data_IF_457170385375
#
_entry.id   IF_457170385375
#
_cell.length_a   1.000
_cell.length_b   1.000
_cell.length_c   1.000
_cell.angle_alpha   90.00
_cell.angle_beta   90.00
_cell.angle_gamma   90.00
#
_symmetry.space_group_name_H-M   'P 1'
#
loop_
_entity.id
_entity.type
_entity.pdbx_description
1 polymer ?
#
# COMPACT_ATOMS: atom_id res chain seq x y z
N UNK A 1 24.98 -30.96 -15.35
CA UNK A 1 24.09 -30.71 -14.40
C UNK A 1 24.06 -29.39 -14.54
N UNK A 2 22.40 -28.73 -15.04
CA UNK A 2 22.30 -26.99 -14.95
C UNK A 2 22.00 -26.96 -13.36
N UNK A 3 23.01 -26.38 -12.60
CA UNK A 3 22.91 -25.97 -11.37
C UNK A 3 21.46 -25.00 -11.01
N UNK A 4 20.50 -25.91 -10.44
CA UNK A 4 19.37 -25.15 -10.19
C UNK A 4 20.04 -23.34 -9.47
N UNK A 5 19.64 -22.21 -10.21
CA UNK A 5 20.13 -21.01 -9.59
C UNK A 5 19.03 -20.44 -8.76
N UNK A 6 19.45 -20.11 -7.96
CA UNK A 6 18.39 -19.54 -6.61
C UNK A 6 18.44 -17.64 -6.67
N UNK A 7 17.09 -17.00 -5.92
CA UNK A 7 17.11 -15.52 -5.92
C UNK A 7 16.23 -15.28 -4.60
N UNK A 8 16.58 -14.77 -4.08
CA UNK A 8 15.97 -13.90 -2.65
C UNK A 8 15.60 -12.64 -3.08
N UNK A 9 14.35 -11.89 -2.64
CA UNK A 9 14.17 -10.41 -2.65
C UNK A 9 13.86 -10.14 -1.70
N UNK A 10 14.07 -8.88 -0.95
CA UNK A 10 13.99 -8.49 0.74
C UNK A 10 13.04 -7.11 -0.09
N UNK A 11 11.75 -7.27 0.66
CA UNK A 11 10.90 -5.64 0.47
C UNK A 11 10.32 -4.70 1.33
N UNK A 12 10.99 -3.68 1.08
CA UNK A 12 11.05 -3.02 2.03
C UNK A 12 9.88 -1.90 1.31
N UNK A 13 8.92 -1.63 2.15
CA UNK A 13 8.24 -1.01 2.14
C UNK A 13 6.01 -0.49 2.02
N UNK A 14 5.54 -0.90 0.97
CA UNK A 14 4.02 -0.50 0.74
C UNK A 14 3.58 -1.93 -0.28
N UNK A 15 1.82 -1.94 0.02
CA UNK A 15 1.67 -2.77 -0.88
C UNK A 15 1.83 -2.80 -2.29
N UNK A 16 2.51 -1.82 -3.00
CA UNK A 16 2.69 -1.90 -4.23
C UNK A 16 4.33 -2.62 -4.12
N UNK A 17 5.09 -2.49 -3.33
CA UNK A 17 6.58 -3.01 -3.12
C UNK A 17 6.43 -4.35 -3.60
N UNK A 18 5.10 -5.15 -2.23
CA UNK A 18 4.80 -6.22 -2.78
C UNK A 18 4.39 -6.91 -3.81
N UNK A 19 3.38 -5.97 -4.14
CA UNK A 19 3.30 -6.10 -5.82
C UNK A 19 4.27 -6.26 -6.99
N UNK A 20 5.17 -5.63 -6.80
CA UNK A 20 6.42 -5.13 -7.15
C UNK A 20 7.31 -6.56 -7.25
N UNK A 21 7.50 -7.08 -6.16
CA UNK A 21 8.24 -7.96 -5.70
C UNK A 21 7.40 -9.71 -6.45
N UNK A 22 6.32 -9.56 -6.55
CA UNK A 22 5.30 -10.62 -7.30
C UNK A 22 6.07 -10.63 -8.58
N UNK A 23 6.03 -9.56 -9.16
CA UNK A 23 6.56 -9.65 -10.61
C UNK A 23 7.99 -9.54 -10.93
N UNK A 24 8.26 -9.40 -9.98
CA UNK A 24 10.37 -9.56 -9.99
C UNK A 24 10.72 -10.98 -9.92
N UNK A 25 9.95 -11.43 -8.82
CA UNK A 25 9.56 -13.33 -8.72
C UNK A 25 9.27 -14.00 -10.02
N UNK A 26 8.23 -13.55 -10.66
CA UNK A 26 7.64 -13.69 -11.92
C UNK A 26 8.60 -14.01 -12.78
N UNK A 27 9.17 -12.82 -13.13
CA UNK A 27 10.34 -12.44 -14.17
C UNK A 27 11.39 -13.95 -13.69
N UNK A 28 11.59 -13.67 -12.66
CA UNK A 28 12.96 -14.43 -12.05
C UNK A 28 13.02 -16.16 -12.92
N UNK A 29 11.54 -16.60 -12.29
CA UNK A 29 11.19 -17.79 -12.32
C UNK A 29 11.12 -18.37 -13.90
N UNK A 30 10.46 -17.14 -14.66
CA UNK A 30 10.59 -17.54 -15.98
C UNK A 30 11.98 -17.76 -16.56
N UNK A 31 13.00 -16.69 -15.93
CA UNK A 31 14.57 -17.35 -16.40
C UNK A 31 14.83 -18.30 -15.96
N UNK A 32 14.08 -19.29 -14.66
CA UNK A 32 14.30 -20.48 -14.19
C UNK A 32 15.33 -20.67 -13.01
N UNK A 33 15.25 -19.36 -12.18
CA UNK A 33 15.92 -19.45 -10.89
C UNK A 33 14.84 -19.69 -9.98
N UNK A 34 15.09 -20.17 -8.79
CA UNK A 34 13.88 -20.77 -8.03
C UNK A 34 14.34 -19.88 -6.59
N UNK A 35 13.16 -19.95 -5.71
CA UNK A 35 13.09 -19.12 -4.47
C UNK A 35 13.83 -19.60 -3.32
N UNK A 36 14.82 -19.05 -2.46
CA UNK A 36 14.86 -19.18 -1.72
C UNK A 36 14.78 -18.27 -0.34
N UNK A 37 14.85 -18.78 0.62
CA UNK A 37 14.61 -18.09 2.24
C UNK A 37 16.26 -18.00 2.45
N UNK A 38 17.51 -18.81 2.29
CA UNK A 38 18.29 -18.14 2.93
C UNK A 38 19.64 -17.74 1.58
N UNK A 39 20.20 -16.26 2.31
CA UNK A 39 20.54 -15.23 1.57
C UNK A 39 21.91 -15.68 0.92
N UNK A 40 22.83 -17.06 1.83
CA UNK A 40 23.81 -17.15 0.82
C UNK A 40 23.86 -18.53 0.10
N UNK A 41 22.81 -18.84 -0.05
CA UNK A 41 22.20 -20.02 -1.26
C UNK A 41 21.83 -19.03 -2.68
N UNK A 42 21.34 -17.64 -2.37
CA UNK A 42 21.33 -17.28 -3.97
C UNK A 42 22.09 -16.81 -5.04
N UNK A 43 21.53 -16.85 -6.03
CA UNK A 43 22.61 -16.30 -7.14
C UNK A 43 22.18 -14.99 -7.54
N UNK A 44 21.04 -14.11 -7.39
CA UNK A 44 20.56 -13.01 -7.21
C UNK A 44 19.81 -12.49 -6.22
N UNK A 45 20.15 -11.55 -5.75
CA UNK A 45 19.67 -10.76 -4.67
C UNK A 45 18.98 -9.44 -5.01
N UNK A 46 17.84 -9.47 -4.59
CA UNK A 46 16.96 -7.72 -4.99
C UNK A 46 16.67 -7.35 -3.64
N UNK A 47 16.93 -6.22 -3.07
CA UNK A 47 16.67 -5.16 -2.15
C UNK A 47 15.22 -4.09 -2.82
N UNK A 48 13.91 -4.87 -3.20
CA UNK A 48 12.65 -3.71 -3.32
C UNK A 48 12.23 -3.06 -2.21
N UNK A 49 12.60 -1.59 -2.66
CA UNK A 49 12.89 0.10 -1.87
C UNK A 49 11.72 0.31 -2.33
N UNK A 50 11.63 1.21 -0.92
CA UNK A 50 10.60 2.53 -0.53
C UNK A 50 11.55 3.66 -0.23
N UNK A 51 10.78 4.84 -1.02
CA UNK A 51 11.53 6.23 -0.53
C UNK A 51 10.40 6.93 0.40
N UNK A 52 9.22 6.35 0.79
CA UNK A 52 8.42 7.16 1.61
C UNK A 52 9.03 7.71 2.95
N UNK A 53 10.04 7.18 3.64
CA UNK A 53 10.24 7.49 4.84
C UNK A 53 11.97 7.18 4.63
N UNK A 54 12.93 8.51 5.29
CA UNK A 54 13.97 8.62 5.64
C UNK A 54 14.82 7.22 6.75
N UNK A 55 14.24 7.01 7.42
CA UNK A 55 14.55 6.37 8.25
C UNK A 55 14.97 4.61 7.33
N UNK A 56 14.01 4.35 6.34
CA UNK A 56 14.14 3.15 5.58
C UNK A 56 15.64 3.05 4.32
N UNK A 57 15.64 4.52 4.07
CA UNK A 57 16.90 4.82 3.25
C UNK A 57 17.99 4.60 4.01
N UNK A 58 18.09 4.58 5.02
CA UNK A 58 19.29 4.08 5.90
C UNK A 58 19.24 2.85 6.24
N UNK A 59 18.02 2.19 6.54
CA UNK A 59 18.19 0.78 6.85
C UNK A 59 18.80 0.22 5.43
N UNK A 60 18.29 0.30 4.39
CA UNK A 60 18.56 -0.63 3.20
C UNK A 60 19.98 -0.31 2.79
N UNK A 61 20.20 0.62 2.59
CA UNK A 61 22.09 1.04 2.62
C UNK A 61 22.99 0.51 3.80
N UNK A 62 21.72 -0.08 5.21
CA UNK A 62 22.99 -0.46 6.31
C UNK A 62 22.83 -2.08 5.97
N UNK A 63 21.81 -2.83 5.24
CA UNK A 63 21.36 -3.72 4.73
C UNK A 63 22.59 -4.55 3.53
N UNK A 64 22.92 -3.51 2.49
CA UNK A 64 23.52 -3.30 1.37
C UNK A 64 24.95 -3.41 1.84
N UNK A 65 25.89 -2.93 3.39
CA UNK A 65 26.69 -2.95 4.22
C UNK A 65 27.25 -4.66 4.27
N UNK A 66 25.84 -5.31 4.93
CA UNK A 66 25.98 -6.19 5.58
C UNK A 66 26.22 -7.68 4.05
N UNK A 67 25.24 -7.31 3.22
CA UNK A 67 26.03 -8.27 1.88
C UNK A 67 27.00 -8.15 1.37
N UNK A 68 27.90 -7.47 1.44
CA UNK A 68 29.53 -7.17 1.30
C UNK A 68 30.05 -8.95 1.88
N UNK A 69 29.96 -9.26 2.39
CA UNK A 69 30.57 -10.75 3.07
C UNK A 69 29.68 -11.41 1.85
N UNK A 70 28.52 -11.59 1.96
CA UNK A 70 28.68 -12.35 0.65
C UNK A 70 29.00 -12.80 -0.62
N UNK A 71 28.88 -11.29 -1.36
CA UNK A 71 29.77 -10.92 -2.32
C UNK A 71 30.88 -11.65 -2.46
N UNK A 72 31.85 -11.06 -1.26
CA UNK A 72 33.06 -11.56 -0.82
C UNK A 72 33.48 -12.83 -0.90
N UNK A 73 32.11 -14.11 -0.93
CA UNK A 73 32.18 -15.25 -0.46
C UNK A 73 31.69 -15.84 -1.76
N UNK A 74 31.15 -15.65 -2.71
CA UNK A 74 30.50 -15.71 -3.69
C UNK A 74 30.40 -14.14 -4.76
N UNK A 75 31.41 -14.41 -5.38
CA UNK A 75 31.83 -13.21 -6.91
C UNK A 75 30.54 -13.82 -7.69
N UNK A 76 30.48 -14.38 -7.73
CA UNK A 76 28.99 -14.31 -8.40
C UNK A 76 27.14 -13.93 -9.15
N UNK A 77 27.44 -13.83 -7.35
CA UNK A 77 26.28 -13.45 -7.04
C UNK A 77 25.93 -12.35 -7.43
N UNK A 78 24.68 -12.06 -7.98
CA UNK A 78 24.47 -10.54 -8.22
C UNK A 78 23.47 -9.54 -7.44
N UNK A 79 23.88 -9.04 -6.42
CA UNK A 79 23.10 -7.70 -5.75
C UNK A 79 22.53 -6.80 -6.56
N UNK A 80 21.25 -6.49 -6.64
CA UNK A 80 20.49 -5.55 -7.20
C UNK A 80 19.67 -4.46 -6.14
N UNK A 81 19.52 -3.58 -6.31
CA UNK A 81 18.69 -2.75 -5.75
C UNK A 81 17.54 -1.67 -6.96
N UNK A 82 16.12 -2.20 -6.66
CA UNK A 82 15.04 -1.66 -6.91
C UNK A 82 14.01 -1.07 -6.64
N UNK A 83 12.90 -0.42 -7.29
CA UNK A 83 11.85 0.75 -6.02
C UNK A 83 11.89 1.92 -6.35
N UNK A 84 11.13 2.81 -5.37
CA UNK A 84 10.85 3.79 -5.44
C UNK A 84 12.38 5.03 -5.06
N UNK A 85 12.44 4.03 -4.45
CA UNK A 85 13.95 4.60 -3.49
C UNK A 85 15.03 4.73 -4.71
N UNK A 86 15.11 3.74 -5.14
CA UNK A 86 16.85 4.11 -6.43
C UNK A 86 16.06 4.71 -7.80
N UNK A 87 15.24 5.67 -7.35
CA UNK A 87 14.39 6.58 -8.02
C UNK A 87 14.46 7.52 -7.93
N UNK A 88 14.68 7.74 -7.05
CA UNK A 88 15.01 9.05 -6.41
C UNK A 88 16.53 10.11 -6.78
N UNK A 89 16.26 11.35 -7.01
CA UNK A 89 17.56 12.07 -7.57
C UNK A 89 19.12 11.70 -6.56
N UNK A 90 19.82 11.48 -6.88
CA UNK A 90 21.05 11.37 -6.34
C UNK A 90 20.99 9.96 -5.96
N UNK A 91 20.62 9.01 -5.50
CA UNK A 91 20.32 7.93 -4.42
C UNK A 91 21.43 7.09 -5.54
N UNK A 92 21.00 6.65 -6.61
CA UNK A 92 21.51 5.61 -7.75
C UNK A 92 23.16 5.70 -7.22
N UNK A 93 23.46 7.06 -7.60
CA UNK A 93 24.89 7.80 -7.23
C UNK A 93 25.30 7.17 -6.26
N UNK A 94 24.42 7.30 -5.08
CA UNK A 94 24.64 7.06 -3.34
C UNK A 94 25.41 5.83 -3.40
N UNK A 95 24.65 5.00 -3.79
CA UNK A 95 24.66 3.16 -3.37
C UNK A 95 25.71 2.94 -4.76
N UNK A 96 26.06 3.41 -5.84
CA UNK A 96 27.43 3.29 -6.72
C UNK A 96 28.83 3.53 -5.85
N UNK A 97 28.28 4.57 -4.82
CA UNK A 97 30.13 4.97 -4.19
C UNK A 97 29.82 4.32 -2.81
N UNK A 98 29.08 4.15 -2.47
CA UNK A 98 28.91 3.77 -0.46
C UNK A 98 28.80 2.14 -0.76
N UNK A 99 28.15 1.63 -1.97
CA UNK A 99 27.98 0.17 -1.86
C UNK A 99 29.01 -0.68 -3.26
N UNK A 100 30.44 -0.28 -3.66
CA UNK A 100 30.36 -0.76 -4.90
C UNK A 100 30.61 -2.18 -5.45
N UNK A 101 30.48 -2.98 -3.97
CA UNK A 101 29.79 -4.67 -4.15
C UNK A 101 28.30 -4.85 -4.85
N UNK A 102 27.72 -3.72 -5.20
CA UNK A 102 25.64 -3.94 -5.82
C UNK A 102 26.22 -3.92 -7.61
N UNK A 103 25.56 -4.73 -7.93
CA UNK A 103 25.91 -5.42 -9.23
C UNK A 103 24.58 -4.13 -10.18
N UNK A 104 23.76 -3.94 -9.53
CA UNK A 104 22.43 -3.21 -10.20
C UNK A 104 21.64 -2.67 -9.24
N UNK A 105 21.48 -0.89 -10.39
CA UNK A 105 20.09 -0.18 -9.76
C UNK A 105 19.41 0.24 -10.73
N UNK A 106 18.00 0.11 -10.50
CA UNK A 106 16.79 0.37 -11.87
C UNK A 106 15.92 0.55 -10.73
N UNK A 107 15.11 1.68 -11.87
CA UNK A 107 13.70 2.41 -11.04
C UNK A 107 12.38 1.71 -11.36
N UNK A 108 11.57 2.15 -10.83
CA UNK A 108 10.16 1.76 -10.73
C UNK A 108 8.95 1.46 -12.36
N UNK A 109 10.11 2.33 -13.49
CA UNK A 109 9.60 2.46 -14.70
C UNK A 109 9.77 1.35 -15.60
N UNK A 110 10.78 0.39 -15.55
CA UNK A 110 11.68 -0.44 -15.86
C UNK A 110 11.80 -1.64 -15.22
N UNK A 111 10.81 -2.14 -14.30
CA UNK A 111 10.99 -3.50 -13.97
C UNK A 111 10.95 -4.58 -15.31
N UNK A 112 10.18 -4.75 -15.54
CA UNK A 112 10.14 -5.76 -17.13
C UNK A 112 11.32 -5.83 -17.96
N UNK A 113 12.43 -4.99 -17.19
CA UNK A 113 14.00 -5.24 -18.03
C UNK A 113 14.81 -5.49 -17.17
N UNK A 114 14.50 -6.28 -15.99
CA UNK A 114 14.95 -7.35 -15.19
C UNK A 114 15.99 -8.11 -16.04
N UNK A 115 15.56 -9.13 -16.70
CA UNK A 115 16.22 -10.15 -17.91
C UNK A 115 17.41 -9.04 -18.43
N UNK A 116 17.19 -8.10 -19.13
CA UNK A 116 18.53 -7.82 -19.93
C UNK A 116 19.32 -6.65 -18.63
N UNK A 117 19.01 -6.39 -17.54
CA UNK A 117 19.61 -5.69 -16.77
C UNK A 117 20.65 -6.56 -16.19
N UNK A 118 19.98 -7.97 -15.76
CA UNK A 118 20.87 -9.23 -15.06
C UNK A 118 21.76 -9.32 -16.14
N UNK A 119 21.73 -9.79 -17.06
CA UNK A 119 22.88 -10.24 -18.17
C UNK A 119 23.86 -9.21 -18.17
N UNK A 120 23.77 -7.67 -18.14
CA UNK A 120 24.52 -6.71 -18.02
C UNK A 120 25.49 -7.25 -17.20
N UNK A 121 24.44 -7.15 -16.11
CA UNK A 121 25.48 -6.61 -14.72
C UNK A 121 26.46 -8.37 -14.52
N UNK A 122 26.30 -9.10 -14.97
CA UNK A 122 27.00 -10.28 -15.03
C UNK A 122 28.28 -10.42 -16.08
N UNK A 123 28.24 -9.72 -17.41
CA UNK A 123 29.16 -9.13 -17.99
C UNK A 123 30.11 -7.89 -17.73
N UNK A 124 29.60 -7.45 -17.10
CA UNK A 124 30.25 -5.94 -16.55
C UNK A 124 30.89 -5.86 -15.74
N UNK A 125 31.75 -5.41 -15.54
CA UNK A 125 33.06 -4.93 -14.39
C UNK A 125 32.22 -4.06 -13.09
N UNK A 126 31.32 -3.24 -13.45
CA UNK A 126 30.90 -2.07 -12.92
C UNK A 126 29.29 -1.91 -12.60
N UNK A 127 28.49 -1.89 -11.71
CA UNK A 127 27.15 -1.37 -11.19
C UNK A 127 26.57 -0.45 -12.42
N UNK A 128 25.37 -1.30 -13.01
CA UNK A 128 24.68 -1.26 -14.21
C UNK A 128 23.47 -0.55 -13.56
N UNK A 129 23.42 0.88 -14.02
CA UNK A 129 22.30 1.48 -13.78
C UNK A 129 21.34 2.32 -14.68
N UNK A 130 20.39 2.01 -14.15
CA UNK A 130 19.18 2.01 -15.33
C UNK A 130 17.86 3.06 -14.34
N UNK A 131 18.31 4.05 -14.29
CA UNK A 131 17.23 5.08 -13.93
C UNK A 131 16.24 5.39 -15.20
N UNK A 132 14.99 5.68 -15.74
CA UNK A 132 14.47 5.48 -16.24
C UNK A 132 13.75 7.41 -16.10
N UNK A 133 13.90 8.53 -16.36
CA UNK A 133 13.58 9.86 -16.08
C UNK A 133 11.81 10.05 -16.42
N UNK A 134 11.57 9.40 -17.35
CA UNK A 134 10.21 9.65 -17.75
C UNK A 134 9.22 7.97 -18.08
N UNK A 135 8.35 7.73 -17.51
CA UNK A 135 7.67 6.48 -18.02
C UNK A 135 7.54 6.12 -20.00
N UNK A 136 7.84 5.18 -20.12
CA UNK A 136 6.96 4.90 -21.20
C UNK A 136 5.83 3.91 -21.26
N UNK A 137 4.89 4.07 -20.85
CA UNK A 137 3.69 3.52 -20.98
C UNK A 137 3.77 2.33 -19.90
N UNK A 138 2.68 1.53 -19.97
CA UNK A 138 2.36 0.12 -19.21
C UNK A 138 2.66 -1.10 -19.69
N UNK A 139 3.47 -1.56 -18.76
CA UNK A 139 3.39 -3.06 -19.78
C UNK A 139 2.78 -4.35 -19.13
N UNK A 140 1.51 -4.34 -19.82
CA UNK A 140 0.36 -5.48 -19.19
C UNK A 140 0.74 -6.87 -19.29
N UNK A 141 0.14 -7.75 -18.54
CA UNK A 141 0.33 -8.50 -18.54
C UNK A 141 1.96 -9.27 -18.49
N UNK A 142 2.30 -8.98 -17.28
CA UNK A 142 3.84 -8.70 -16.87
C UNK A 142 3.72 -10.16 -16.12
N UNK A 143 4.65 -11.32 -16.26
CA UNK A 143 4.45 -12.28 -15.40
C UNK A 143 4.46 -12.25 -13.97
N UNK A 144 3.51 -12.75 -12.90
CA UNK A 144 3.78 -12.30 -11.32
C UNK A 144 3.89 -14.01 -10.51
N UNK A 145 4.78 -14.11 -10.05
CA UNK A 145 4.67 -15.25 -8.61
C UNK A 145 3.31 -14.64 -7.80
N UNK A 146 2.18 -15.10 -7.36
CA UNK A 146 1.68 -14.95 -6.42
C UNK A 146 2.02 -15.71 -5.27
N UNK A 147 2.35 -14.64 -3.90
CA UNK A 147 2.48 -15.21 -2.82
C UNK A 147 1.46 -16.34 -1.99
N UNK A 148 0.21 -16.57 -2.90
CA UNK A 148 -0.53 -17.48 -2.47
C UNK A 148 -1.59 -17.30 -1.46
N UNK A 149 -2.50 -17.62 -0.88
CA UNK A 149 -3.43 -17.20 0.27
C UNK A 149 -4.92 -16.75 -0.23
N UNK A 150 -5.93 -16.07 0.84
CA UNK A 150 -7.11 -15.91 0.32
C UNK A 150 -7.16 -14.31 -0.53
N UNK A 151 -5.86 -13.36 -0.66
CA UNK A 151 -6.04 -12.17 -1.07
C UNK A 151 -4.82 -11.63 -1.99
N UNK A 152 -5.35 -11.09 -3.23
CA UNK A 152 -4.43 -10.72 -4.05
C UNK A 152 -4.03 -9.13 -4.25
N UNK A 153 -3.20 -8.41 -4.42
CA UNK A 153 -3.35 -7.05 -5.04
C UNK A 153 -3.09 -6.94 -6.36
N UNK A 154 -3.79 -5.70 -6.85
CA UNK A 154 -4.08 -5.94 -8.70
C UNK A 154 -4.15 -4.41 -8.51
N UNK A 155 -2.62 -4.03 -9.22
CA UNK A 155 -2.49 -2.47 -9.60
C UNK A 155 -3.63 -2.16 -10.58
N UNK A 156 -4.47 -1.16 -10.45
CA UNK A 156 -4.53 -0.55 -11.24
C UNK A 156 -4.60 0.97 -11.96
N UNK A 157 -3.98 1.60 -11.22
CA UNK A 157 -3.12 2.76 -11.63
C UNK A 157 -2.02 3.16 -11.09
N UNK A 158 -0.97 3.79 -11.96
CA UNK A 158 0.41 4.01 -11.60
C UNK A 158 0.76 5.62 -11.43
N UNK A 159 1.63 6.09 -10.30
CA UNK A 159 1.90 7.38 -10.61
C UNK A 159 0.74 8.94 -9.85
N UNK A 160 0.81 9.98 -10.02
CA UNK A 160 0.04 10.47 -8.88
C UNK A 160 -0.18 11.96 -9.78
N UNK A 161 -1.02 13.01 -10.12
CA UNK A 161 -1.01 13.71 -10.25
C UNK A 161 -1.15 15.02 -9.82
N UNK A 162 -1.38 14.65 -8.32
CA UNK A 162 -1.97 15.59 -6.95
C UNK A 162 -0.98 16.68 -6.92
N UNK A 163 0.35 16.09 -6.91
CA UNK A 163 1.39 17.23 -6.86
C UNK A 163 1.58 17.84 -5.11
N UNK A 164 0.92 16.96 -3.92
CA UNK A 164 1.36 17.42 -2.50
C UNK A 164 2.38 17.92 -1.96
N UNK A 165 2.54 18.99 -1.46
CA UNK A 165 3.84 19.68 -1.55
C UNK A 165 4.61 18.77 -0.85
N UNK A 166 4.28 17.65 0.47
CA UNK A 166 4.88 16.88 1.17
C UNK A 166 5.41 15.58 0.39
N UNK A 167 4.48 15.10 -0.85
CA UNK A 167 4.94 13.77 -1.77
C UNK A 167 5.69 13.84 -2.79
N UNK A 168 7.01 12.78 -2.54
CA UNK A 168 7.40 12.07 -3.58
C UNK A 168 7.16 11.40 -4.36
N UNK A 169 5.83 10.95 -4.61
CA UNK A 169 5.43 9.77 -5.10
C UNK A 169 5.51 10.61 -7.32
N UNK A 170 4.85 11.71 -7.45
CA UNK A 170 4.83 12.08 -8.74
C UNK A 170 6.30 12.42 -9.33
N UNK A 171 7.31 12.16 -8.51
CA UNK A 171 8.80 12.54 -9.28
C UNK A 171 8.94 10.91 -9.16
N UNK A 172 8.42 9.94 -8.46
CA UNK A 172 9.70 8.95 -8.74
C UNK A 172 8.49 7.46 -8.90
N UNK A 173 7.00 7.52 -9.14
CA UNK A 173 6.34 6.86 -9.94
C UNK A 173 5.52 7.57 -11.07
N UNK A 174 6.55 9.02 -11.64
CA UNK A 174 5.57 9.45 -12.84
C UNK A 174 4.13 10.07 -12.72
N UNK A 175 3.70 10.44 -13.98
CA UNK A 175 2.29 11.23 -14.29
C UNK A 175 1.50 9.78 -13.59
N UNK A 176 0.41 10.15 -13.55
CA UNK A 176 -1.11 9.24 -12.96
C UNK A 176 -1.25 8.78 -14.62
N UNK A 177 -1.31 7.17 -14.56
CA UNK A 177 -1.89 6.62 -15.69
C UNK A 177 -2.40 5.10 -15.58
N UNK A 178 -3.67 5.13 -15.94
CA UNK A 178 -4.50 4.23 -15.89
C UNK A 178 -4.52 2.78 -16.62
N UNK A 179 -4.22 1.55 -15.98
CA UNK A 179 -4.37 0.25 -16.58
C UNK A 179 -5.71 0.03 -17.76
N UNK A 180 -5.15 -0.47 -18.63
CA UNK A 180 -6.77 -0.84 -19.42
C UNK A 180 -7.85 -1.48 -18.34
N UNK A 181 -8.86 -1.02 -18.86
CA UNK A 181 -10.41 -1.77 -17.85
C UNK A 181 -10.12 -3.28 -17.97
N UNK A 182 -10.18 -3.65 -19.67
CA UNK A 182 -10.25 -4.96 -19.50
C UNK A 182 -9.29 -5.90 -19.34
N UNK A 183 -7.97 -5.38 -18.78
CA UNK A 183 -6.99 -5.86 -18.64
C UNK A 183 -6.65 -6.42 -17.36
N UNK A 184 -7.58 -5.31 -16.69
CA UNK A 184 -7.60 -5.47 -14.59
C UNK A 184 -8.96 -6.25 -14.62
N UNK A 185 -9.38 -6.21 -15.56
CA UNK A 185 -10.93 -7.31 -15.22
C UNK A 185 -10.12 -8.72 -15.65
N UNK A 186 -9.70 -9.21 -16.78
CA UNK A 186 -8.85 -10.35 -16.89
C UNK A 186 -8.07 -10.83 -15.93
N UNK A 187 -7.43 -10.11 -15.53
CA UNK A 187 -6.28 -10.28 -13.99
C UNK A 187 -7.38 -10.61 -12.95
N UNK A 188 -8.27 -10.04 -12.64
CA UNK A 188 -8.75 -10.11 -11.00
C UNK A 188 -9.69 -11.68 -11.69
N UNK A 189 -10.18 -12.07 -13.13
CA UNK A 189 -10.75 -13.11 -13.32
C UNK A 189 -10.21 -14.22 -13.17
N UNK A 190 -8.99 -14.14 -13.46
CA UNK A 190 -7.94 -15.53 -13.51
C UNK A 190 -7.62 -15.38 -11.75
N UNK A 191 -7.36 -14.41 -11.02
CA UNK A 191 -7.54 -14.78 -9.55
C UNK A 191 -8.42 -15.65 -8.94
N UNK A 192 -9.74 -15.12 -9.10
CA UNK A 192 -11.10 -15.83 -8.87
C UNK A 192 -10.97 -17.07 -9.14
N UNK A 193 -10.48 -17.47 -10.41
CA UNK A 193 -10.44 -18.92 -10.75
C UNK A 193 -9.31 -19.76 -10.13
N UNK A 194 -8.09 -19.38 -9.49
CA UNK A 194 -7.37 -19.38 -9.03
C UNK A 194 -7.62 -19.71 -7.34
N UNK A 195 -8.80 -19.31 -7.22
CA UNK A 195 -9.56 -19.44 -6.04
C UNK A 195 -8.84 -18.13 -4.63
N UNK A 196 -8.35 -16.95 -5.80
CA UNK A 196 -8.34 -15.89 -4.14
C UNK A 196 -9.95 -15.41 -4.17
N UNK A 197 -10.13 -14.70 -2.88
CA UNK A 197 -11.31 -14.68 -2.23
C UNK A 197 -11.57 -12.65 -2.32
N UNK A 198 -10.52 -12.27 -2.16
CA UNK A 198 -10.89 -10.56 -2.03
C UNK A 198 -9.23 -10.18 -2.83
N UNK A 199 -10.09 -9.29 -4.05
CA UNK A 199 -8.81 -8.50 -4.68
C UNK A 199 -8.75 -7.02 -3.57
N UNK A 200 -7.39 -6.60 -3.67
CA UNK A 200 -7.06 -4.74 -3.44
C UNK A 200 -6.35 -4.30 -4.52
N UNK A 201 -7.20 -3.42 -5.05
CA UNK A 201 -6.71 -2.73 -6.13
C UNK A 201 -6.00 -1.42 -5.75
N UNK A 202 -4.90 -1.58 -6.18
CA UNK A 202 -4.20 -0.82 -5.74
C UNK A 202 -3.31 0.33 -6.57
N UNK A 203 -3.32 1.71 -6.32
CA UNK A 203 -2.81 2.71 -6.74
C UNK A 203 -2.39 3.99 -6.03
N UNK A 204 -1.92 4.67 -6.66
CA UNK A 204 -1.41 6.10 -5.80
C UNK A 204 -2.79 6.75 -5.60
N UNK A 205 -3.45 6.87 -6.31
CA UNK A 205 -4.87 7.66 -6.44
C UNK A 205 -5.83 6.75 -7.04
N UNK A 206 -6.48 5.83 -6.56
CA UNK A 206 -7.77 5.10 -7.26
C UNK A 206 -8.78 5.13 -7.69
N UNK A 207 -9.20 6.63 -7.11
CA UNK A 207 -10.74 7.08 -7.40
C UNK A 207 -10.51 8.04 -8.54
N UNK A 208 -9.57 8.52 -8.80
CA UNK A 208 -8.87 8.97 -10.10
C UNK A 208 -8.31 8.04 -11.43
N UNK A 209 -8.56 6.88 -11.02
CA UNK A 209 -8.25 6.30 -12.29
C UNK A 209 -9.80 6.35 -13.72
N UNK A 210 -9.37 6.19 -14.84
CA UNK A 210 -9.94 6.40 -15.93
C UNK A 210 -10.22 7.75 -16.51
N UNK A 211 -9.18 8.82 -15.79
CA UNK A 211 -8.88 10.15 -16.09
C UNK A 211 -8.39 10.26 -17.35
N UNK A 212 -7.41 9.52 -17.64
CA UNK A 212 -6.53 9.65 -18.70
C UNK A 212 -6.98 8.64 -20.22
N UNK A 213 -7.67 7.39 -19.29
CA UNK A 213 -8.78 6.90 -20.39
C UNK A 213 -9.06 7.21 -21.83
N UNK A 214 -8.94 7.20 -22.93
CA UNK A 214 -9.93 7.33 -24.01
C UNK A 214 -11.49 7.18 -24.00
N UNK A 215 -11.63 5.77 -23.44
CA UNK A 215 -12.89 5.48 -23.57
C UNK A 215 -13.82 5.77 -22.19
N UNK A 216 -13.04 6.65 -21.11
CA UNK A 216 -13.93 7.36 -20.45
C UNK A 216 -14.58 6.06 -19.08
N UNK A 217 -13.40 5.38 -19.25
CA UNK A 217 -14.25 4.21 -17.87
C UNK A 217 -13.78 4.94 -17.25
N UNK A 218 -14.19 5.50 -16.00
CA UNK A 218 -14.29 5.94 -14.69
C UNK A 218 -14.14 4.64 -13.39
N UNK A 219 -13.56 5.24 -12.50
CA UNK A 219 -13.14 4.39 -10.93
C UNK A 219 -14.29 3.25 -10.66
N UNK A 220 -15.81 3.92 -10.81
CA UNK A 220 -16.77 3.87 -10.56
C UNK A 220 -17.52 2.25 -11.50
N UNK A 221 -17.04 3.02 -12.76
CA UNK A 221 -17.33 2.06 -13.89
C UNK A 221 -16.40 0.85 -14.02
N UNK A 222 -15.33 0.37 -13.15
CA UNK A 222 -14.41 -0.50 -12.98
C UNK A 222 -15.03 -1.20 -11.88
N UNK A 223 -15.63 -0.86 -10.73
CA UNK A 223 -15.58 -1.56 -9.62
C UNK A 223 -17.12 -2.31 -10.04
N UNK A 224 -17.91 -1.95 -10.69
CA UNK A 224 -19.40 -2.30 -11.58
C UNK A 224 -18.93 -3.63 -12.53
N UNK A 225 -17.57 -3.16 -13.15
CA UNK A 225 -17.45 -4.31 -14.24
C UNK A 225 -16.91 -5.62 -12.89
N UNK A 226 -16.30 -5.34 -12.86
CA UNK A 226 -15.36 -6.28 -11.66
C UNK A 226 -17.03 -7.29 -10.71
N UNK A 227 -17.91 -6.53 -10.00
CA UNK A 227 -19.13 -6.90 -9.77
C UNK A 227 -19.38 -8.77 -10.60
N UNK A 228 -19.45 -8.46 -11.77
CA UNK A 228 -19.75 -9.97 -11.99
C UNK A 228 -18.59 -10.98 -12.15
N UNK A 229 -17.54 -11.10 -11.67
CA UNK A 229 -16.57 -11.90 -11.95
C UNK A 229 -16.86 -13.10 -10.37
N UNK A 230 -16.73 -13.97 -11.17
CA UNK A 230 -17.85 -15.76 -10.60
C UNK A 230 -16.24 -16.11 -9.76
N UNK A 231 -16.42 -16.26 -8.62
CA UNK A 231 -15.55 -16.69 -7.60
C UNK A 231 -14.62 -15.82 -6.97
N UNK A 232 -14.87 -14.65 -7.20
CA UNK A 232 -14.77 -13.15 -6.16
C UNK A 232 -15.70 -13.05 -5.36
N UNK A 233 -15.06 -12.48 -4.04
CA UNK A 233 -16.47 -12.47 -2.91
C UNK A 233 -15.67 -11.18 -2.20
N UNK A 234 -15.08 -10.25 -2.77
CA UNK A 234 -14.49 -9.31 -2.05
C UNK A 234 -13.83 -7.74 -2.52
N UNK A 235 -14.17 -6.87 -2.85
CA UNK A 235 -13.05 -6.18 -3.56
C UNK A 235 -12.88 -4.26 -2.39
N UNK A 236 -11.63 -4.46 -2.48
CA UNK A 236 -11.15 -3.65 -1.29
C UNK A 236 -10.10 -2.14 -2.02
N UNK A 237 -9.86 -1.52 -1.75
CA UNK A 237 -8.88 -0.45 -2.42
C UNK A 237 -8.76 0.57 -0.69
N UNK A 238 -7.14 1.21 -0.71
CA UNK A 238 -6.69 1.65 0.11
C UNK A 238 -5.70 2.81 0.00
N UNK A 239 -6.25 3.96 -1.23
CA UNK A 239 -6.01 5.44 -1.77
C UNK A 239 -6.91 6.23 -2.34
N UNK A 240 -7.42 6.64 -1.68
CA UNK A 240 -8.34 7.76 -2.29
C UNK A 240 -8.22 9.07 -2.21
N UNK A 241 -8.51 9.75 -3.11
CA UNK A 241 -8.65 11.70 -3.16
C UNK A 241 -9.46 11.67 -2.51
N UNK A 242 -9.75 12.86 -1.46
CA UNK A 242 -10.88 13.14 -1.10
C UNK A 242 -12.01 14.22 -2.53
N UNK A 243 -11.24 14.59 -3.17
CA UNK A 243 -11.47 15.76 -4.18
C UNK A 243 -12.15 14.45 -5.36
N UNK A 244 -11.86 13.57 -5.75
CA UNK A 244 -11.86 12.80 -6.55
C UNK A 244 -13.28 11.49 -6.27
N UNK A 245 -13.73 12.05 -4.44
CA UNK A 245 -14.67 11.04 -4.56
C UNK A 245 -16.07 11.73 -4.97
N UNK A 246 -16.32 11.48 -6.11
CA UNK A 246 -17.77 11.98 -6.43
C UNK A 246 -19.59 10.80 -5.97
N UNK A 247 -20.70 11.32 -6.35
CA UNK A 247 -21.68 10.80 -6.23
C UNK A 247 -21.74 9.17 -7.24
N UNK A 248 -21.25 8.98 -8.15
CA UNK A 248 -21.59 7.82 -8.85
C UNK A 248 -20.92 6.64 -8.05
N UNK A 249 -19.73 7.15 -7.22
CA UNK A 249 -18.68 5.76 -6.75
C UNK A 249 -19.76 5.63 -5.08
N UNK A 250 -19.43 6.41 -4.49
CA UNK A 250 -21.09 6.58 -3.26
C UNK A 250 -21.87 5.44 -3.65
N UNK A 251 -22.65 5.69 -4.83
CA UNK A 251 -23.98 4.94 -5.46
C UNK A 251 -23.29 3.62 -5.87
N UNK A 252 -22.17 3.45 -6.14
CA UNK A 252 -21.79 2.39 -6.75
C UNK A 252 -21.54 1.56 -6.04
N UNK A 253 -20.99 1.78 -4.70
CA UNK A 253 -20.31 1.17 -3.30
C UNK A 253 -21.40 0.73 -3.28
N UNK A 254 -22.28 1.52 -2.34
CA UNK A 254 -23.58 1.38 -1.61
C UNK A 254 -24.75 0.44 -2.46
N UNK A 255 -24.61 0.09 -3.79
CA UNK A 255 -25.44 -0.82 -4.57
C UNK A 255 -24.64 -2.36 -4.71
N UNK A 256 -23.31 -2.27 -4.23
CA UNK A 256 -22.12 -3.43 -4.67
C UNK A 256 -22.83 -4.66 -3.59
N UNK A 257 -22.57 -5.70 -3.61
CA UNK A 257 -22.09 -6.62 -2.80
C UNK A 257 -20.76 -7.36 -2.50
N UNK A 258 -19.96 -7.22 -3.25
CA UNK A 258 -18.22 -7.20 -3.29
C UNK A 258 -17.68 -6.58 -2.63
N UNK A 259 -17.95 -4.78 -3.30
CA UNK A 259 -17.18 -3.73 -2.87
C UNK A 259 -17.21 -3.59 -0.99
N UNK A 260 -16.51 -3.73 -0.61
CA UNK A 260 -16.25 -3.93 1.02
C UNK A 260 -16.50 -2.26 1.47
N UNK A 261 -17.40 -2.42 2.51
CA UNK A 261 -17.78 -0.61 2.98
C UNK A 261 -16.62 -0.41 3.83
N UNK A 262 -15.56 -0.22 3.26
CA UNK A 262 -14.48 0.43 3.94
C UNK A 262 -13.77 1.71 3.18
N UNK A 263 -13.81 2.89 3.29
CA UNK A 263 -13.43 3.95 2.98
C UNK A 263 -11.90 4.71 3.50
N UNK A 264 -11.38 4.70 2.74
CA UNK A 264 -9.45 4.89 3.28
C UNK A 264 -9.67 6.26 2.76
N UNK A 265 -10.16 7.51 3.46
CA UNK A 265 -10.30 9.03 3.03
C UNK A 265 -9.07 9.39 3.79
N UNK A 266 -7.85 9.86 3.17
CA UNK A 266 -6.38 10.43 3.79
C UNK A 266 -6.72 11.86 3.95
N UNK A 267 -7.40 12.41 4.69
CA UNK A 267 -7.39 14.07 4.87
C UNK A 267 -6.34 14.87 5.28
N UNK A 268 -5.09 14.08 5.83
CA UNK A 268 -3.19 14.56 6.05
C UNK A 268 -3.90 16.21 7.13
N UNK A 269 -4.42 17.02 7.50
CA UNK A 269 -4.49 17.69 8.19
C UNK A 269 -6.47 18.42 8.12
N UNK A 270 -6.57 18.61 9.62
CA UNK A 270 -8.03 19.49 9.62
C UNK A 270 -8.03 21.03 9.45
N UNK A 271 -6.82 21.30 9.14
CA UNK A 271 -6.67 22.89 9.06
C UNK A 271 -6.88 23.49 7.90
N UNK A 272 -7.60 24.25 7.46
CA UNK A 272 -7.78 25.24 5.73
C UNK A 272 -6.24 25.55 5.25
N UNK A 273 -5.95 26.33 6.30
CA UNK A 273 -4.35 27.05 6.37
C UNK A 273 -3.47 25.98 5.95
N UNK A 274 -3.35 24.69 6.27
CA UNK A 274 -2.17 23.66 6.20
C UNK A 274 -2.63 22.73 4.95
N UNK A 275 -3.98 22.46 4.83
CA UNK A 275 -4.92 21.94 3.82
C UNK A 275 -4.41 22.42 2.31
N UNK A 276 -4.02 24.10 1.74
CA UNK A 276 -4.11 24.69 1.56
C UNK A 276 -2.46 24.27 0.93
N UNK A 277 -1.58 24.78 1.69
CA UNK A 277 -0.18 24.34 1.69
C UNK A 277 0.26 23.20 1.16
N UNK A 278 -0.52 22.31 1.64
CA UNK A 278 -0.25 20.84 1.65
C UNK A 278 -0.74 20.53 -0.23
N UNK A 279 -1.14 21.52 -0.53
CA UNK A 279 -2.25 21.37 -2.07
C UNK A 279 -3.06 20.55 -2.56
N UNK A 280 -3.80 20.67 -1.40
CA UNK A 280 -4.61 19.25 -1.25
C UNK A 280 -6.21 19.67 -2.10
N UNK A 281 -6.63 21.03 -2.76
CA UNK A 281 -7.16 21.31 -3.30
C UNK A 281 -9.07 20.75 -3.14
N UNK A 282 -9.05 21.57 -1.50
CA UNK A 282 -9.94 21.25 -0.65
C UNK A 282 -10.43 21.59 0.04
N UNK A 283 -11.52 22.42 1.42
CA UNK A 283 -11.33 22.51 3.03
C UNK A 283 -11.62 21.70 3.99
N UNK A 284 -11.76 21.64 4.77
CA UNK A 284 -12.50 20.90 5.99
C UNK A 284 -13.72 20.44 5.92
N UNK A 285 -14.62 22.05 5.16
CA UNK A 285 -15.96 21.61 5.08
C UNK A 285 -16.43 20.73 4.48
N UNK A 286 -16.03 20.92 3.10
CA UNK A 286 -16.36 19.87 2.06
C UNK A 286 -15.95 18.53 2.48
N UNK A 287 -14.69 18.44 3.31
CA UNK A 287 -14.19 16.92 3.57
C UNK A 287 -15.58 16.23 4.62
N UNK A 288 -16.19 17.27 5.84
CA UNK A 288 -16.87 17.11 6.60
C UNK A 288 -17.51 16.74 5.76
N UNK A 289 -18.58 17.63 4.85
CA UNK A 289 -19.86 17.32 3.82
C UNK A 289 -19.82 15.35 3.48
N UNK A 290 -18.51 15.41 2.44
CA UNK A 290 -18.51 14.62 1.89
C UNK A 290 -18.26 13.14 3.18
N UNK A 291 -17.68 13.13 4.09
CA UNK A 291 -17.99 11.97 5.31
C UNK A 291 -19.04 11.93 5.84
N UNK A 292 -19.92 12.62 6.14
CA UNK A 292 -21.48 12.59 6.25
C UNK A 292 -22.42 12.15 4.78
N UNK A 293 -22.13 12.16 3.90
CA UNK A 293 -22.60 11.74 2.74
C UNK A 293 -22.21 10.38 2.73
N UNK A 294 -21.42 9.80 2.76
CA UNK A 294 -20.95 8.58 2.56
C UNK A 294 -21.63 7.91 4.07
N UNK A 295 -21.33 8.09 5.30
CA UNK A 295 -22.16 7.73 6.42
C UNK A 295 -23.73 7.66 6.20
N UNK A 296 -24.40 8.57 5.67
CA UNK A 296 -25.66 8.47 5.17
C UNK A 296 -26.29 7.70 4.28
N UNK A 297 -25.12 7.05 2.84
CA UNK A 297 -25.24 6.67 1.76
C UNK A 297 -25.49 5.27 2.48
N UNK A 298 -23.84 4.76 3.27
CA UNK A 298 -23.80 3.57 3.72
C UNK A 298 -23.78 3.76 5.20
N UNK A 299 -24.50 2.63 5.95
CA UNK A 299 -24.59 3.27 7.17
C UNK A 299 -23.20 2.58 8.12
N UNK A 300 -23.11 1.19 7.38
CA UNK A 300 -21.77 0.08 7.76
C UNK A 300 -20.56 0.98 7.47
N UNK A 301 -20.70 1.61 6.68
CA UNK A 301 -19.22 2.70 6.37
C UNK A 301 -17.84 2.43 7.49
N UNK A 302 -16.95 1.74 7.11
CA UNK A 302 -15.67 2.12 7.70
C UNK A 302 -15.12 3.33 7.51
N UNK A 303 -14.66 4.45 8.31
CA UNK A 303 -14.12 6.06 7.84
C UNK A 303 -12.71 5.21 8.48
N UNK A 304 -11.24 5.03 7.46
CA UNK A 304 -10.09 5.54 8.10
C UNK A 304 -9.17 6.78 6.99
N UNK A 305 -8.28 6.80 7.81
CA UNK A 305 -7.67 8.41 7.01
C UNK A 305 -6.07 8.23 7.42
N UNK A 306 -5.05 9.08 6.79
CA UNK A 306 -3.98 9.74 7.30
C UNK A 306 -3.80 10.78 7.66
N UNK A 307 -3.32 11.17 8.38
CA UNK A 307 -2.92 12.33 9.46
C UNK A 307 -1.49 12.74 9.56
N UNK A 308 -1.02 13.61 8.97
CA UNK A 308 0.38 14.37 8.81
C UNK A 308 0.25 15.59 9.84
N UNK A 309 1.17 15.38 11.36
CA UNK A 309 1.18 16.23 12.75
C UNK A 309 2.44 16.82 12.68
N UNK A 310 2.08 17.99 12.59
CA UNK A 310 3.95 19.53 12.39
C UNK A 310 4.13 19.57 11.05
N UNK A 311 3.44 19.34 10.09
CA UNK A 311 3.12 19.95 8.83
C UNK A 311 4.51 21.27 8.93
N UNK A 312 5.12 22.13 7.95
CA UNK A 312 5.55 23.04 8.19
C UNK A 312 4.94 24.69 8.35
N UNK A 313 5.01 25.20 8.77
CA UNK A 313 4.79 25.87 9.63
C UNK A 313 2.86 26.25 10.15
N UNK A 314 2.63 24.51 10.70
CA UNK A 314 1.64 24.15 11.06
C UNK A 314 1.59 24.92 12.77
N UNK A 315 0.37 25.68 13.11
CA UNK A 315 0.15 26.35 14.97
C UNK A 315 -0.70 25.16 15.29
N UNK A 316 -0.83 26.16 16.57
CA UNK A 316 -1.78 25.02 17.58
C UNK A 316 -2.87 25.05 17.25
N UNK A 317 -3.33 26.51 16.40
CA UNK A 317 -4.54 26.54 16.02
C UNK A 317 -5.14 25.57 15.10
N UNK A 318 -4.04 25.27 14.31
CA UNK A 318 -4.07 24.39 12.50
C UNK A 318 -4.26 23.27 13.67
N UNK A 319 -3.64 22.82 14.99
CA UNK A 319 -3.89 21.25 15.57
C UNK A 319 -5.17 21.33 15.91
N UNK A 320 -5.40 21.87 16.64
CA UNK A 320 -7.09 21.73 17.29
C UNK A 320 -7.99 21.66 16.13
N UNK A 321 -7.94 22.31 15.10
CA UNK A 321 -8.81 21.81 13.82
C UNK A 321 -8.36 20.94 13.22
N UNK A 322 -7.42 20.39 13.41
CA UNK A 322 -6.97 18.86 13.02
C UNK A 322 -7.92 17.77 14.01
N UNK A 323 -7.96 18.07 15.71
CA UNK A 323 -8.92 17.34 16.60
C UNK A 323 -10.46 17.57 16.32
N UNK A 324 -10.58 18.58 15.88
CA UNK A 324 -12.37 18.97 15.71
C UNK A 324 -12.61 18.19 14.44
N UNK A 325 -11.89 17.94 13.56
CA UNK A 325 -12.32 17.00 12.28
C UNK A 325 -12.23 15.74 12.44
N UNK A 326 -11.51 15.35 13.36
CA UNK A 326 -11.24 13.93 13.82
C UNK A 326 -12.18 13.25 14.91
N UNK A 327 -12.65 14.38 15.81
CA UNK A 327 -13.80 14.18 16.78
C UNK A 327 -15.46 14.32 16.41
N UNK A 328 -15.68 14.62 15.21
CA UNK A 328 -16.49 14.73 14.05
C UNK A 328 -16.78 13.88 13.84
N UNK A 329 -15.35 13.78 12.75
CA UNK A 329 -15.22 12.70 11.45
C UNK A 329 -15.79 11.41 12.00
N UNK A 330 -15.43 10.81 13.62
CA UNK A 330 -14.91 9.50 14.33
C UNK A 330 -14.84 8.56 13.21
N UNK A 331 -13.14 8.77 12.74
CA UNK A 331 -12.33 7.27 12.19
C UNK A 331 -12.34 6.05 12.85
N UNK A 332 -12.45 5.00 12.28
CA UNK A 332 -12.58 4.06 12.85
C UNK A 332 -10.92 3.49 12.97
N UNK A 333 -10.05 4.20 12.41
CA UNK A 333 -9.01 3.92 12.42
C UNK A 333 -8.20 5.20 11.61
N UNK A 334 -6.79 5.78 12.23
CA UNK A 334 -6.27 6.76 11.05
C UNK A 334 -5.05 6.20 10.99
N UNK A 335 -3.96 6.28 10.03
CA UNK A 335 -2.38 6.17 10.26
C UNK A 335 -2.14 7.97 10.33
N UNK A 336 -1.75 7.69 11.65
CA UNK A 336 -0.97 9.22 12.08
C UNK A 336 0.95 9.08 11.81
N UNK A 337 1.13 10.41 11.23
CA UNK A 337 2.52 10.34 10.85
C UNK A 337 3.15 11.78 11.71
N UNK A 338 4.00 11.62 11.91
CA UNK A 338 5.00 13.09 12.06
C UNK A 338 5.43 13.50 10.63
N UNK A 339 5.42 14.34 10.10
CA UNK A 339 5.65 15.56 9.19
C UNK A 339 7.45 14.81 9.57
N UNK A 340 7.80 14.61 8.23
CA UNK A 340 9.74 14.26 7.86
C UNK A 340 9.70 14.51 6.60
N UNK A 341 10.74 15.61 6.61
CA UNK A 341 11.05 16.83 4.90
C UNK A 341 11.76 15.42 4.75
N UNK A 342 11.29 15.64 3.30
CA UNK A 342 11.97 14.84 2.14
C UNK A 342 12.29 15.21 1.29
N UNK A 343 13.29 14.78 0.78
CA UNK A 343 14.50 15.42 -0.73
C UNK A 343 13.39 15.26 -1.72
N UNK A 344 14.00 16.50 -2.80
CA UNK A 344 13.18 16.19 -3.54
C UNK A 344 11.25 16.80 -3.30
N UNK A 345 10.94 16.76 -1.95
CA UNK A 345 9.30 17.43 -2.39
C UNK A 345 9.57 18.96 -1.54
N UNK A 346 8.77 20.33 -2.23
CA UNK A 346 8.44 21.02 -1.91
C UNK A 346 8.82 21.49 -0.42
N UNK A 347 7.94 20.63 0.35
CA UNK A 347 7.63 21.11 1.93
C UNK A 347 9.09 20.98 2.48
N UNK A 348 9.83 19.87 1.90
CA UNK A 348 11.32 19.80 2.83
C UNK A 348 12.19 21.00 2.60
N UNK A 349 11.81 22.31 2.31
CA UNK A 349 13.13 23.47 1.87
C UNK A 349 11.98 24.19 3.22
N UNK A 350 10.67 24.41 3.70
CA UNK A 350 10.52 25.19 4.29
C UNK A 350 10.31 25.38 5.39
N UNK A 351 10.35 26.11 6.41
CA UNK A 351 10.44 26.11 8.05
C UNK A 351 10.20 25.13 8.94
N UNK A 352 10.35 24.05 9.63
CA UNK A 352 9.58 23.18 10.00
C UNK A 352 9.66 23.47 11.30
N UNK A 353 8.26 22.66 12.11
CA UNK A 353 8.15 23.00 13.45
C UNK A 353 8.65 22.22 14.60
N UNK A 354 9.38 22.80 15.40
CA UNK A 354 9.80 21.89 16.64
C UNK A 354 9.86 20.54 16.93
N UNK A 355 10.73 19.63 16.95
CA UNK A 355 10.47 18.16 17.14
C UNK A 355 9.42 18.44 18.36
N UNK A 356 9.71 18.65 19.83
CA UNK A 356 8.71 18.69 20.62
C UNK A 356 7.89 19.07 20.94
N UNK A 357 7.06 20.16 19.94
CA UNK A 357 6.00 20.42 19.80
C UNK A 357 5.04 19.26 18.82
N UNK A 358 5.98 18.85 17.77
CA UNK A 358 5.40 17.30 16.68
C UNK A 358 4.60 16.64 17.89
N UNK A 359 5.76 16.00 18.51
CA UNK A 359 5.58 14.74 19.56
C UNK A 359 4.43 15.36 20.69
N UNK A 360 4.43 16.34 21.06
CA UNK A 360 3.12 16.64 21.83
C UNK A 360 2.22 16.39 21.23
N UNK A 361 1.93 17.14 20.00
CA UNK A 361 0.42 16.77 19.42
C UNK A 361 -0.03 15.72 18.72
N UNK A 362 1.29 14.97 18.01
CA UNK A 362 0.54 13.47 17.72
C UNK A 362 0.49 12.99 19.82
N UNK A 363 0.67 12.81 20.18
CA UNK A 363 0.46 12.22 21.61
C UNK A 363 -0.90 12.54 21.67
N UNK A 364 -1.77 13.63 21.85
CA UNK A 364 -2.79 14.07 21.65
C UNK A 364 -3.58 13.87 20.29
N UNK A 365 -3.23 13.89 19.82
CA UNK A 365 -3.91 13.31 18.45
C UNK A 365 -4.34 11.54 18.69
N UNK A 366 -3.02 10.64 19.39
CA UNK A 366 -2.97 9.67 19.19
C UNK A 366 -4.44 9.26 20.63
N UNK A 367 -4.20 9.45 21.26
CA UNK A 367 -5.11 9.37 22.71
C UNK A 367 -6.71 9.83 22.13
N UNK A 368 -7.14 11.04 21.52
CA UNK A 368 -8.21 11.09 20.52
C UNK A 368 -8.62 10.01 20.19
N UNK A 369 -7.88 9.55 19.28
CA UNK A 369 -8.10 8.17 18.38
C UNK A 369 -7.94 7.32 18.50
N UNK A 370 -7.68 6.65 19.77
CA UNK A 370 -7.60 5.42 20.39
C UNK A 370 -8.99 5.29 21.22
N UNK A 371 -9.03 6.55 21.97
CA UNK A 371 -10.26 6.84 22.39
C UNK A 371 -11.51 6.48 21.41
N UNK A 372 -11.90 6.95 20.13
CA UNK A 372 -12.77 6.74 19.03
C UNK A 372 -12.60 5.37 18.20
N UNK A 373 -11.63 4.68 18.10
CA UNK A 373 -11.25 2.98 17.81
C UNK A 373 -12.04 2.42 18.82
N UNK A 374 -11.50 2.25 19.90
CA UNK A 374 -12.21 0.95 20.91
C UNK A 374 -13.44 1.64 20.75
N UNK A 375 -14.03 3.15 21.11
CA UNK A 375 -15.30 3.31 21.74
C UNK A 375 -16.34 2.66 19.83
N UNK A 376 -15.76 3.04 18.92
CA UNK A 376 -16.44 1.96 17.70
C UNK A 376 -16.52 1.04 17.64
N UNK A 377 -15.13 0.15 18.18
CA UNK A 377 -15.30 -1.58 18.27
C UNK A 377 -16.06 -2.21 19.25
N UNK A 378 -16.22 -1.39 20.67
CA UNK A 378 -17.09 -1.74 21.29
C UNK A 378 -18.19 -2.16 21.06
N UNK A 379 -18.83 -0.96 20.09
CA UNK A 379 -20.33 -0.80 19.22
C UNK A 379 -20.87 -2.72 18.75
N UNK A 380 -19.54 -3.35 18.52
CA UNK A 380 -19.42 -4.34 17.64
C UNK A 380 -19.68 -5.67 18.47
N UNK A 381 -19.58 -5.33 20.00
CA UNK A 381 -19.71 -6.78 20.94
C UNK A 381 -21.26 -6.89 21.08
N UNK A 382 -21.51 -8.07 20.76
CA UNK A 382 -22.21 -9.29 20.48
C UNK A 382 -23.35 -9.52 19.63
N UNK A 383 -22.48 -8.67 18.12
CA UNK A 383 -23.03 -8.67 16.81
C UNK A 383 -21.74 -9.68 16.20
N UNK A 384 -22.72 -9.99 14.97
CA UNK A 384 -22.45 -11.15 14.31
C UNK A 384 -21.78 -10.83 12.86
N UNK A 385 -20.07 -10.49 12.80
CA UNK A 385 -19.52 -9.71 11.54
C UNK A 385 -19.38 -10.72 10.43
N UNK A 386 -19.51 -11.07 9.35
CA UNK A 386 -18.79 -11.51 7.94
C UNK A 386 -17.33 -11.61 7.83
N UNK A 387 -16.63 -12.41 8.50
CA UNK A 387 -15.05 -12.83 9.13
C UNK A 387 -14.66 -13.76 7.38
N UNK A 388 -13.46 -12.94 6.37
CA UNK A 388 -12.98 -13.78 5.57
C UNK A 388 -11.77 -14.17 6.47
N UNK A 389 -11.45 -15.58 6.83
CA UNK A 389 -9.72 -16.00 7.40
C UNK A 389 -8.67 -15.86 6.16
N UNK A 390 -7.90 -15.42 7.24
CA UNK A 390 -7.00 -15.66 6.03
C UNK A 390 -5.76 -15.95 6.43
N UNK A 391 -5.62 -16.87 7.37
CA UNK A 391 -4.54 -17.53 8.40
C UNK A 391 -4.04 -17.75 9.60
N UNK A 392 -3.03 -18.21 10.04
CA UNK A 392 -3.06 -18.26 11.24
C UNK A 392 -2.41 -16.80 11.76
N UNK A 393 -2.83 -16.43 13.10
CA UNK A 393 -2.41 -14.70 13.88
C UNK A 393 -1.68 -14.77 14.07
N UNK A 394 -0.54 -13.60 13.19
CA UNK A 394 1.20 -13.40 13.77
C UNK A 394 1.32 -13.37 14.94
N UNK A 395 0.54 -13.04 16.34
CA UNK A 395 0.55 -12.95 17.30
C UNK A 395 0.77 -14.27 18.42
N UNK A 396 -0.24 -15.49 17.65
CA UNK A 396 -0.12 -16.70 18.40
C UNK A 396 -0.70 -17.76 16.97
N UNK A 397 0.07 -18.27 16.26
CA UNK A 397 -0.49 -19.31 15.58
C UNK A 397 -1.21 -20.57 15.97
N UNK A 398 -1.55 -20.92 17.41
CA UNK A 398 -2.73 -21.33 17.30
C UNK A 398 -3.90 -21.17 17.14
N UNK A 399 -4.33 -19.43 17.32
CA UNK A 399 -5.42 -18.93 16.98
C UNK A 399 -4.88 -18.67 14.92
N UNK A 400 -6.75 -18.27 14.56
CA UNK A 400 -7.14 -17.58 13.10
C UNK A 400 -6.97 -16.27 13.65
N UNK A 401 -6.86 -15.67 12.30
CA UNK A 401 -6.77 -14.29 11.71
C UNK A 401 -7.93 -14.12 10.50
N UNK A 402 -8.70 -13.02 10.58
CA UNK A 402 -9.61 -12.88 9.90
C UNK A 402 -9.92 -11.72 9.32
N UNK A 403 -10.40 -10.68 8.52
CA UNK A 403 -10.93 -9.37 8.78
C UNK A 403 -12.53 -9.49 8.60
N UNK A 404 -12.98 -8.69 8.91
CA UNK A 404 -14.57 -8.08 8.28
C UNK A 404 -14.48 -7.07 6.91
N UNK A 405 -15.72 -7.11 6.45
CA UNK A 405 -15.58 -5.83 5.17
C UNK A 405 -15.53 -5.09 5.91
N UNK A 406 -15.30 -4.42 6.90
CA UNK A 406 -15.08 -3.03 7.06
C UNK A 406 -13.61 -3.25 7.32
N UNK A 407 -12.45 -4.40 7.28
CA UNK A 407 -11.34 -4.26 7.14
C UNK A 407 -11.04 -4.30 8.53
N UNK A 408 -11.50 -4.76 9.53
CA UNK A 408 -11.41 -4.98 11.30
C UNK A 408 -10.29 -6.32 11.22
N UNK A 409 -9.40 -6.51 11.81
CA UNK A 409 -8.90 -7.55 12.30
C UNK A 409 -9.61 -8.45 13.22
N UNK A 410 -10.48 -9.66 13.22
CA UNK A 410 -10.79 -10.61 13.91
C UNK A 410 -9.69 -11.69 14.26
N UNK A 411 -9.43 -11.52 15.71
CA UNK A 411 -8.69 -12.98 15.99
C UNK A 411 -9.88 -14.04 16.36
N UNK A 412 -9.75 -15.17 16.17
CA UNK A 412 -10.81 -16.91 16.62
C UNK A 412 -9.88 -17.54 16.85
N UNK A 413 -10.55 -18.64 17.36
CA UNK A 413 -10.29 -19.63 17.38
C UNK A 413 -11.45 -20.79 16.46
N UNK A 414 -10.49 -21.96 15.77
CA UNK A 414 -11.18 -22.61 14.69
C UNK A 414 -10.22 -22.93 14.08
N UNK A 415 -10.39 -24.60 13.65
CA UNK A 415 -9.74 -25.08 12.70
C UNK A 415 -9.31 -24.75 11.66
N UNK A 416 -7.87 -24.82 10.91
CA UNK A 416 -7.33 -24.68 9.43
C UNK A 416 -8.18 -24.99 8.67
N UNK A 417 -9.28 -26.17 8.73
CA UNK A 417 -10.13 -25.78 7.42
C UNK A 417 -11.28 -24.69 6.96
N UNK A 418 -11.36 -23.80 7.94
CA UNK A 418 -11.82 -22.63 7.64
C UNK A 418 -11.10 -21.46 6.74
N UNK A 419 -9.80 -21.59 6.70
CA UNK A 419 -8.69 -20.84 5.70
C UNK A 419 -9.40 -20.98 4.71
N UNK A 420 -9.63 -19.19 4.10
CA UNK A 420 -10.08 -19.11 3.08
C UNK A 420 -11.45 -19.23 2.75
N UNK A 421 -12.50 -19.13 3.75
CA UNK A 421 -13.78 -19.27 4.09
C UNK A 421 -13.87 -18.42 4.64
N UNK A 422 -15.15 -17.38 4.39
CA UNK A 422 -16.21 -16.35 4.99
C UNK A 422 -17.15 -16.84 5.48
N UNK A 423 -16.99 -16.16 7.16
CA UNK A 423 -17.65 -16.88 8.38
C UNK A 423 -18.30 -16.28 8.76
N UNK A 424 -19.12 -16.33 9.71
CA UNK A 424 -19.76 -15.51 10.63
C UNK A 424 -19.25 -15.90 11.73
N UNK A 425 -18.62 -14.60 12.66
CA UNK A 425 -18.17 -14.69 13.84
C UNK A 425 -18.47 -14.08 15.01
N UNK A 426 -19.10 -13.92 16.28
CA UNK A 426 -19.95 -13.56 17.04
C UNK A 426 -18.83 -12.92 17.57
N UNK A 427 -18.83 -11.42 17.56
CA UNK A 427 -17.74 -10.99 18.94
C UNK A 427 -17.93 -10.80 19.79
N UNK A 428 -16.81 -11.23 20.40
CA UNK A 428 -16.84 -11.29 21.99
C UNK A 428 -16.06 -10.24 23.06
N UNK A 429 -14.77 -9.90 22.18
CA UNK A 429 -14.14 -8.76 22.89
C UNK A 429 -13.66 -7.62 21.59
N UNK A 430 -13.80 -6.29 22.19
CA UNK A 430 -13.03 -5.06 21.44
C UNK A 430 -11.87 -4.55 21.94
N UNK A 431 -10.75 -4.98 21.51
CA UNK A 431 -9.48 -4.46 21.55
C UNK A 431 -9.65 -2.71 20.97
N UNK A 432 -8.65 -1.84 20.93
CA UNK A 432 -8.07 -0.79 20.10
C UNK A 432 -7.70 -0.72 18.12
N UNK A 433 -7.51 -1.87 18.20
CA UNK A 433 -6.75 -2.39 17.02
C UNK A 433 -7.41 -3.92 16.52
N UNK A 434 -7.98 -4.51 17.13
CA UNK A 434 -8.50 -5.89 17.06
C UNK A 434 -9.71 -6.09 17.92
N UNK A 435 -10.33 -7.06 16.96
CA UNK A 435 -11.38 -7.74 17.91
C UNK A 435 -11.21 -9.25 17.94
N UNK A 436 -11.87 -9.92 18.94
CA UNK A 436 -12.13 -11.27 19.12
C UNK A 436 -13.62 -12.19 18.92
N UNK A 437 -13.76 -13.39 18.48
CA UNK A 437 -14.73 -13.45 18.10
C UNK A 437 -14.64 -15.14 18.39
N UNK A 438 -16.14 -15.76 17.97
CA UNK A 438 -15.85 -17.31 18.22
C UNK A 438 -16.67 -17.38 16.78
N UNK A 439 -16.53 -18.25 16.41
CA UNK A 439 -17.85 -18.74 15.02
C UNK A 439 -18.78 -19.20 15.92
N UNK A 440 -19.63 -18.21 15.09
CA UNK A 440 -21.19 -18.34 15.74
C UNK A 440 -21.79 -19.16 15.23
N UNK A 441 -22.28 -20.66 15.83
CA UNK A 441 -23.02 -22.10 15.82
C UNK A 441 -24.33 -21.71 15.08
N UNK A 442 -24.91 -20.58 14.56
CA UNK A 442 -26.15 -20.35 14.21
C UNK A 442 -26.03 -20.24 12.73
N UNK A 443 -25.80 -21.76 12.28
CA UNK A 443 -26.37 -21.63 10.98
C UNK A 443 -26.21 -23.16 10.41
#
# INVERSE_FOLDING_TARGET
MNLIKNYHIVTYGCQMNEHDTEVLSGILEQLGYQWTDRLDAADVLLLNTCCVREKAENKVIGHLGELKKLKQQNPDLVIGVCGCMAQQEGIAEKIRRQTPHVDLVFGTHNIHRLPELLALAREGNSTVIEIWEKEKGIVEAMPMKRAGGVKAYVTITYGCNNFCSYCIVPYVRGRERSRDPQAVYEEVKELAEKGFKEVMLLGQNVNSYGKDLANKVDFADLLRSLEDVQGLERIRYMTSHPRDFSDKLVETIKASRKVCEHFHLPIQSGSNAILKKMNRGYTREYYLELVQKIKEAVPKATLTTDIIVGFPGETEEDFQDTLDVVTKAEFDTAFTFLYSPRSGTPAAKWEQVPEEAKKERFQRLLELQNRISIAKNRQLLGQVEEVLVEGPSKTNEARLTGRTRGNKVVVLEGDESIIGKTVPVKIIEAQTWSLVGELNPLE
#
